data_IF_388587946236
#
_entry.id   IF_388587946236
#
_cell.length_a   1.000
_cell.length_b   1.000
_cell.length_c   1.000
_cell.angle_alpha   90.00
_cell.angle_beta   90.00
_cell.angle_gamma   90.00
#
_symmetry.space_group_name_H-M   'P 1'
#
loop_
_entity.id
_entity.type
_entity.pdbx_description
1 polymer ?
#
# COMPACT_ATOMS: atom_id res chain seq x y z
N UNK A 1 10.24 -31.43 29.90
CA UNK A 1 11.27 -31.07 29.08
C UNK A 1 11.40 -29.05 29.57
N UNK A 2 11.85 -28.85 30.89
CA UNK A 2 11.85 -27.23 30.82
C UNK A 2 13.13 -27.15 30.00
N UNK A 3 13.05 -25.98 29.18
CA UNK A 3 13.38 -25.65 28.36
C UNK A 3 14.47 -24.04 29.23
N UNK A 4 15.35 -24.53 29.26
CA UNK A 4 16.64 -23.50 30.04
C UNK A 4 16.45 -22.39 29.16
N UNK A 5 15.58 -21.04 29.84
CA UNK A 5 15.87 -19.67 29.24
C UNK A 5 17.33 -19.33 29.99
N UNK A 6 17.77 -19.14 28.79
CA UNK A 6 18.91 -18.22 28.50
C UNK A 6 19.29 -16.60 28.16
N UNK A 7 18.69 -15.94 29.58
CA UNK A 7 18.49 -14.64 28.67
C UNK A 7 20.13 -13.49 29.16
N UNK A 8 20.88 -14.25 28.23
CA UNK A 8 21.94 -13.03 28.39
C UNK A 8 21.91 -11.73 27.32
N UNK A 9 20.68 -10.94 27.59
CA UNK A 9 20.36 -9.74 27.45
C UNK A 9 21.82 -8.91 27.40
N UNK A 10 22.12 -9.09 26.08
CA UNK A 10 23.08 -7.91 25.47
C UNK A 10 22.76 -7.80 23.86
N UNK A 11 22.55 -6.36 23.24
CA UNK A 11 22.17 -5.65 22.08
C UNK A 11 21.17 -6.64 21.43
N UNK A 12 19.77 -6.37 21.51
CA UNK A 12 19.25 -6.43 20.68
C UNK A 12 19.26 -4.92 19.88
N UNK A 13 19.59 -4.74 19.35
CA UNK A 13 19.94 -3.89 18.19
C UNK A 13 20.84 -4.74 16.97
N UNK A 14 19.05 -5.27 16.55
CA UNK A 14 19.76 -5.88 15.52
C UNK A 14 20.65 -4.98 14.42
N UNK A 15 21.97 -5.23 13.38
CA UNK A 15 22.20 -4.43 12.39
C UNK A 15 21.09 -4.09 11.77
N UNK A 16 21.07 -2.82 11.50
CA UNK A 16 20.24 -1.93 10.35
C UNK A 16 19.71 -3.00 8.91
N UNK A 17 18.71 -4.04 9.48
CA UNK A 17 18.58 -4.64 8.19
C UNK A 17 18.34 -3.71 6.44
N UNK A 18 19.75 -3.81 5.94
CA UNK A 18 20.02 -3.15 4.50
C UNK A 18 18.62 -2.99 3.85
N UNK A 19 17.39 -3.50 3.90
CA UNK A 19 16.05 -2.99 3.39
C UNK A 19 15.87 -1.91 4.37
N UNK A 20 16.02 -1.09 5.74
CA UNK A 20 16.15 0.12 6.61
C UNK A 20 16.24 1.00 5.52
N UNK A 21 17.18 1.01 4.64
CA UNK A 21 18.44 2.46 3.87
C UNK A 21 17.45 1.82 3.03
N UNK A 22 16.67 1.22 2.40
CA UNK A 22 15.32 1.59 0.68
C UNK A 22 14.83 2.86 0.85
N UNK A 23 14.72 3.18 -0.16
CA UNK A 23 13.99 4.47 -0.08
C UNK A 23 12.58 4.32 0.64
N UNK A 24 12.10 5.26 1.31
CA UNK A 24 10.56 5.25 1.60
C UNK A 24 9.91 4.04 2.44
N UNK A 25 10.97 3.30 3.43
CA UNK A 25 10.67 2.06 4.40
C UNK A 25 10.08 2.97 5.40
N UNK A 26 10.91 4.15 6.25
CA UNK A 26 9.98 4.77 7.29
C UNK A 26 8.96 5.35 7.13
N UNK A 27 8.43 5.70 5.84
CA UNK A 27 6.98 5.89 5.45
C UNK A 27 6.26 4.79 5.71
N UNK A 28 6.45 3.38 5.53
CA UNK A 28 5.42 2.23 5.70
C UNK A 28 5.05 1.88 6.84
N UNK A 29 5.86 2.47 8.36
CA UNK A 29 5.39 2.20 9.16
C UNK A 29 4.52 3.66 10.50
N UNK A 30 4.27 4.49 9.65
CA UNK A 30 3.76 5.55 10.28
C UNK A 30 2.27 4.94 10.39
N UNK A 31 0.99 5.74 11.29
CA UNK A 31 -0.13 5.34 11.79
C UNK A 31 -1.28 5.73 10.79
N UNK A 32 -0.71 6.73 10.14
CA UNK A 32 -1.79 7.08 8.80
C UNK A 32 -2.32 5.67 7.71
N UNK A 33 -1.61 4.41 8.23
CA UNK A 33 -2.29 3.26 7.61
C UNK A 33 -1.89 3.39 5.83
N UNK A 34 -2.69 2.31 5.03
CA UNK A 34 -2.73 2.39 3.37
C UNK A 34 -3.87 3.33 2.92
N UNK A 35 -3.88 3.87 1.78
CA UNK A 35 -5.84 4.06 1.26
C UNK A 35 -5.75 2.62 0.75
N UNK A 36 -5.05 2.41 -0.24
CA UNK A 36 -5.76 0.58 -0.80
C UNK A 36 -4.33 -0.31 -0.56
N UNK A 37 -4.72 -1.75 -0.92
CA UNK A 37 -4.12 -2.76 -1.05
C UNK A 37 -4.67 -3.83 -1.94
N UNK A 38 -3.50 -4.45 -2.37
CA UNK A 38 -4.13 -5.56 -2.96
C UNK A 38 -2.80 -6.64 -3.31
N UNK A 39 -3.11 -7.40 -4.17
CA UNK A 39 -2.31 -8.94 -4.72
C UNK A 39 -2.34 -8.89 -6.21
N UNK A 40 -0.93 -8.96 -6.86
CA UNK A 40 -0.94 -9.32 -8.12
C UNK A 40 -1.44 -10.65 -8.89
N UNK A 41 -1.04 -11.35 -9.76
CA UNK A 41 -0.91 -12.79 -10.14
C UNK A 41 -0.12 -13.46 -9.70
N UNK A 42 1.07 -13.19 -9.39
CA UNK A 42 2.31 -13.82 -8.58
C UNK A 42 2.31 -14.17 -6.84
N UNK A 43 1.44 -13.23 -6.64
CA UNK A 43 0.78 -12.97 -5.10
C UNK A 43 1.73 -11.96 -4.04
N UNK A 44 2.43 -11.10 -5.20
CA UNK A 44 2.90 -9.76 -4.38
C UNK A 44 2.07 -8.95 -3.97
N UNK A 45 2.31 -8.27 -2.82
CA UNK A 45 1.24 -7.45 -2.38
C UNK A 45 1.98 -6.11 -2.62
N UNK A 46 0.60 -5.48 -3.18
CA UNK A 46 0.97 -3.64 -3.70
C UNK A 46 0.13 -3.05 -1.96
N UNK A 47 0.92 -2.05 -1.86
CA UNK A 47 0.47 -0.86 -0.96
C UNK A 47 0.57 0.20 -1.35
N UNK A 48 -1.15 1.08 -1.29
CA UNK A 48 -1.24 2.22 -2.19
C UNK A 48 -1.08 3.39 -0.90
N UNK A 49 -0.51 4.43 -0.61
CA UNK A 49 -0.97 5.86 -0.07
C UNK A 49 -0.60 7.10 -0.89
N UNK A 50 -1.53 8.01 -1.27
CA UNK A 50 -0.90 9.44 -1.68
C UNK A 50 -0.48 8.48 -2.96
N UNK A 51 0.28 9.55 -3.70
CA UNK A 51 0.95 8.72 -4.83
C UNK A 51 2.00 8.33 -4.78
N UNK A 52 2.25 7.45 -4.05
CA UNK A 52 3.03 6.35 -3.60
C UNK A 52 2.60 4.73 -3.46
N UNK A 53 3.26 3.91 -3.81
CA UNK A 53 3.18 2.47 -3.95
C UNK A 53 4.76 1.67 -3.34
N UNK A 54 4.05 1.32 -2.27
CA UNK A 54 4.85 -0.24 -2.06
C UNK A 54 5.01 -1.40 -2.94
N UNK A 55 5.85 -2.45 -3.18
CA UNK A 55 5.80 -4.14 -3.71
C UNK A 55 6.42 -4.29 -2.85
N UNK A 56 5.67 -5.64 -2.24
CA UNK A 56 6.00 -6.33 -1.49
C UNK A 56 6.12 -6.16 -0.21
N UNK A 57 6.88 -6.67 1.09
CA UNK A 57 7.08 -6.16 2.20
C UNK A 57 7.69 -5.14 2.31
N UNK A 58 9.22 -5.65 2.09
CA UNK A 58 10.54 -4.92 1.70
C UNK A 58 11.08 -4.28 0.62
N UNK A 59 9.95 -4.28 -0.47
CA UNK A 59 10.53 -3.15 -1.40
C UNK A 59 10.20 -1.78 -1.45
N UNK A 60 11.45 -0.88 -2.10
CA UNK A 60 11.49 0.78 -1.88
C UNK A 60 9.87 1.67 -2.60
N UNK A 61 9.72 2.27 -1.60
CA UNK A 61 8.78 3.20 -2.16
C UNK A 61 8.82 3.58 -3.50
N UNK A 62 7.91 3.65 -4.68
CA UNK A 62 7.86 4.00 -6.14
C UNK A 62 6.79 5.34 -6.29
N UNK A 63 6.61 6.16 -6.98
CA UNK A 63 5.70 6.84 -7.32
C UNK A 63 4.82 6.01 -8.52
N UNK A 64 3.67 6.16 -7.98
CA UNK A 64 2.56 5.27 -8.56
C UNK A 64 2.71 5.40 -10.45
N UNK A 65 2.52 6.66 -10.47
CA UNK A 65 2.95 6.61 -12.66
C UNK A 65 4.19 5.88 -12.75
N UNK A 66 5.13 5.22 -12.26
CA UNK A 66 6.57 4.69 -12.15
C UNK A 66 5.87 2.85 -12.75
N UNK A 67 5.01 2.88 -11.92
CA UNK A 67 4.42 1.23 -11.42
C UNK A 67 3.09 1.09 -12.01
N UNK A 68 2.42 1.92 -12.24
CA UNK A 68 1.10 1.65 -13.48
C UNK A 68 1.11 3.21 -13.82
N UNK A 69 1.32 2.87 -15.39
CA UNK A 69 1.53 4.06 -16.45
C UNK A 69 0.26 4.45 -16.41
N UNK A 70 -0.19 6.01 -16.24
CA UNK A 70 -1.33 6.67 -16.88
C UNK A 70 -2.07 6.82 -14.93
N UNK A 71 -1.76 6.15 -14.25
CA UNK A 71 -2.17 6.76 -12.84
C UNK A 71 -1.83 7.55 -12.32
N UNK A 72 -2.02 8.27 -11.59
CA UNK A 72 -1.69 9.80 -10.63
C UNK A 72 -2.87 9.60 -9.64
N UNK A 73 -2.34 10.43 -8.48
CA UNK A 73 -3.41 10.44 -7.36
C UNK A 73 -3.66 9.47 -6.68
N UNK A 74 -4.17 9.85 -5.59
CA UNK A 74 -4.36 8.35 -4.28
C UNK A 74 -5.39 7.58 -5.13
N UNK A 75 -5.14 6.04 -4.60
CA UNK A 75 -6.21 4.91 -4.86
C UNK A 75 -6.48 4.83 -3.55
N UNK A 76 -8.26 4.54 -3.64
CA UNK A 76 -9.04 4.73 -2.78
C UNK A 76 -9.35 3.28 -2.44
N UNK A 77 -9.11 2.45 -3.27
CA UNK A 77 -9.84 0.99 -3.07
C UNK A 77 -9.29 0.12 -4.26
N UNK A 78 -8.19 -0.66 -3.67
CA UNK A 78 -8.19 -1.67 -4.44
C UNK A 78 -8.29 -3.26 -4.21
N UNK A 79 -8.62 -4.05 -5.80
CA UNK A 79 -8.59 -5.60 -5.23
C UNK A 79 -7.98 -6.49 -6.41
N UNK A 80 -7.95 -7.80 -6.16
CA UNK A 80 -7.50 -8.58 -7.44
C UNK A 80 -8.52 -9.52 -7.19
N UNK A 81 -9.48 -9.45 -8.35
CA UNK A 81 -10.44 -10.78 -8.99
C UNK A 81 -9.63 -12.35 -9.74
N UNK A 82 -9.66 -13.11 -8.54
CA UNK A 82 -9.27 -14.10 -9.26
C UNK A 82 -10.14 -15.73 -9.22
N UNK A 83 -9.86 -15.47 -10.83
CA UNK A 83 -11.33 -17.00 -11.15
C UNK A 83 -10.51 -18.17 -11.59
N UNK A 84 -10.31 -19.15 -10.70
CA UNK A 84 -9.36 -20.46 -11.24
C UNK A 84 -9.65 -21.17 -12.62
N UNK A 85 -11.29 -21.20 -12.83
CA UNK A 85 -11.91 -21.81 -14.03
C UNK A 85 -11.89 -20.84 -15.64
N UNK A 86 -12.24 -19.44 -15.01
CA UNK A 86 -12.06 -18.51 -16.52
C UNK A 86 -10.27 -17.87 -16.04
N UNK A 87 -9.01 -17.95 -15.97
CA UNK A 87 -8.21 -16.74 -15.85
C UNK A 87 -8.30 -15.69 -16.58
N UNK A 88 -7.93 -16.08 -18.10
CA UNK A 88 -8.53 -15.15 -18.85
C UNK A 88 -9.71 -13.97 -18.44
N UNK A 89 -10.59 -13.82 -18.03
CA UNK A 89 -11.55 -13.16 -18.05
C UNK A 89 -11.84 -12.69 -16.46
N UNK A 90 -11.08 -13.24 -15.39
CA UNK A 90 -11.20 -13.16 -14.19
C UNK A 90 -9.85 -12.70 -13.54
N UNK A 91 -8.67 -12.43 -13.84
CA UNK A 91 -7.27 -12.42 -13.39
C UNK A 91 -6.62 -11.30 -13.53
N UNK A 92 -7.52 -9.59 -12.97
CA UNK A 92 -7.41 -9.00 -13.39
C UNK A 92 -7.02 -8.32 -11.72
N UNK A 93 -6.80 -6.81 -11.50
CA UNK A 93 -6.87 -6.25 -10.50
C UNK A 93 -7.48 -5.14 -11.22
N UNK A 94 -8.40 -4.77 -10.17
CA UNK A 94 -9.11 -3.53 -10.22
C UNK A 94 -8.59 -2.35 -9.30
N UNK A 95 -8.47 -0.98 -9.79
CA UNK A 95 -8.01 -0.04 -8.73
C UNK A 95 -9.19 1.45 -9.42
N UNK A 96 -9.42 1.77 -8.30
CA UNK A 96 -10.92 2.85 -7.78
C UNK A 96 -9.98 4.07 -7.28
N UNK A 97 -10.51 4.99 -7.82
CA UNK A 97 -10.38 6.07 -7.79
C UNK A 97 -11.92 6.71 -7.10
N UNK A 98 -12.07 7.78 -5.95
CA UNK A 98 -13.61 8.35 -5.71
C UNK A 98 -13.01 9.37 -6.34
N UNK A 99 -14.01 10.17 -7.03
CA UNK A 99 -13.74 11.59 -7.29
C UNK A 99 -14.52 12.48 -6.19
N UNK A 100 -13.36 13.25 -5.61
CA UNK A 100 -13.37 14.02 -4.48
C UNK A 100 -14.11 15.44 -5.29
N UNK A 101 -15.31 15.17 -5.91
CA UNK A 101 -15.73 16.62 -6.17
C UNK A 101 -16.91 17.05 -4.89
N UNK A 102 -16.35 17.21 -3.08
CA UNK A 102 -16.79 18.39 -2.57
C UNK A 102 -16.31 19.51 -2.92
N UNK A 103 -17.18 20.37 -4.23
CA UNK A 103 -16.70 21.56 -4.38
C UNK A 103 -17.57 22.74 -3.23
N UNK A 104 -17.07 22.32 -2.00
CA UNK A 104 -17.21 24.03 -1.14
C UNK A 104 -17.05 24.85 -1.19
N UNK A 105 -18.28 25.34 -2.55
CA UNK A 105 -18.92 26.48 -2.50
C UNK A 105 -20.80 26.65 -2.35
N UNK A 106 -21.19 25.81 -1.78
CA UNK A 106 -22.35 25.62 -1.64
C UNK A 106 -22.44 26.37 0.12
N UNK A 107 -21.87 27.51 0.46
CA UNK A 107 -22.31 28.46 1.26
C UNK A 107 -23.88 28.97 0.95
N UNK A 108 -25.12 28.03 1.32
CA UNK A 108 -26.40 28.00 1.51
C UNK A 108 -27.02 29.63 1.76
N UNK A 109 -26.47 30.55 0.64
CA UNK A 109 -27.70 31.93 0.55
C UNK A 109 -29.16 31.47 0.66
N UNK A 110 -29.45 31.60 1.41
CA UNK A 110 -31.32 31.73 1.55
C UNK A 110 -31.39 32.72 -0.07
N UNK A 111 -32.10 32.60 -1.12
CA UNK A 111 -32.55 33.17 -1.86
C UNK A 111 -33.86 33.44 -1.47
N UNK A 112 -34.14 34.71 -0.89
CA UNK A 112 -35.62 36.05 -0.70
C UNK A 112 -35.57 36.15 -2.23
#
# INVERSE_FOLDING_TARGET
IKGKHNDTGNNFHPDPDPAYSLPGMSGRCTEEGFGAITLDDKGVMHYFRGDSEWTGFQGPTQHINVTWPGLTGPIDAAFRNHNKKTPLEHHRIYLFKVRTTCSGSDRGTPLL
#
